data_IF_953090334935
#
_entry.id   IF_953090334935
#
_cell.length_a   1.000
_cell.length_b   1.000
_cell.length_c   1.000
_cell.angle_alpha   90.00
_cell.angle_beta   90.00
_cell.angle_gamma   90.00
#
_symmetry.space_group_name_H-M   'P 1'
#
loop_
_entity.id
_entity.type
_entity.pdbx_description
1 polymer ?
#
# COMPACT_ATOMS: atom_id res chain seq x y z
N UNK A 1 -12.35 -12.47 39.88
CA UNK A 1 -13.04 -12.69 38.69
C UNK A 1 -12.92 -12.85 37.53
N UNK A 2 -12.27 -14.08 36.33
CA UNK A 2 -12.22 -13.99 35.19
C UNK A 2 -12.81 -12.83 34.90
N UNK A 3 -11.93 -11.65 33.74
CA UNK A 3 -12.80 -10.56 33.16
C UNK A 3 -13.06 -11.49 31.43
N UNK A 4 -14.31 -12.06 30.92
CA UNK A 4 -14.71 -12.11 29.24
C UNK A 4 -14.41 -11.05 28.54
N UNK A 5 -13.79 -11.64 27.69
CA UNK A 5 -13.71 -10.64 26.45
C UNK A 5 -14.50 -11.00 25.50
N UNK A 6 -15.74 -10.67 24.35
CA UNK A 6 -16.56 -11.71 23.50
C UNK A 6 -16.05 -10.34 22.26
N UNK A 7 -15.71 -11.28 20.43
CA UNK A 7 -15.92 -10.55 19.70
C UNK A 7 -16.62 -11.53 18.80
N UNK A 8 -17.49 -10.78 17.82
CA UNK A 8 -18.43 -11.31 16.86
C UNK A 8 -18.04 -11.17 15.66
N UNK A 9 -18.00 -11.89 14.23
CA UNK A 9 -18.05 -11.14 13.54
C UNK A 9 -18.27 -12.15 12.23
N UNK A 10 -18.07 -12.17 10.88
CA UNK A 10 -18.22 -13.02 9.67
C UNK A 10 -16.57 -13.86 9.78
N UNK A 11 -15.63 -12.84 9.88
CA UNK A 11 -13.94 -13.67 9.83
C UNK A 11 -13.70 -14.32 8.72
N UNK A 12 -14.45 -14.01 6.91
CA UNK A 12 -14.24 -14.39 5.85
C UNK A 12 -12.37 -14.47 5.87
N UNK A 13 -11.75 -13.58 6.28
CA UNK A 13 -10.68 -13.68 6.33
C UNK A 13 -9.90 -12.58 7.66
N UNK A 14 -9.30 -13.27 8.20
CA UNK A 14 -8.05 -12.63 9.21
C UNK A 14 -7.02 -12.01 8.76
N UNK A 15 -7.53 -10.80 9.02
CA UNK A 15 -6.72 -9.80 8.14
C UNK A 15 -5.53 -8.44 9.23
N UNK A 16 -5.10 -8.14 9.24
CA UNK A 16 -4.45 -7.06 9.94
C UNK A 16 -5.40 -6.60 11.29
N UNK A 17 -6.00 -6.06 10.69
CA UNK A 17 -7.72 -5.22 11.55
C UNK A 17 -7.55 -6.11 12.51
N UNK A 18 -8.21 -7.28 12.22
CA UNK A 18 -8.61 -8.38 13.12
C UNK A 18 -7.74 -8.87 14.40
N UNK A 19 -6.70 -8.95 13.86
CA UNK A 19 -5.14 -9.16 14.76
C UNK A 19 -5.09 -7.99 15.82
N UNK A 20 -5.33 -6.99 15.13
CA UNK A 20 -5.11 -5.50 15.96
C UNK A 20 -6.30 -5.20 17.14
N UNK A 21 -7.38 -5.89 16.52
CA UNK A 21 -9.00 -6.43 17.28
C UNK A 21 -8.34 -7.35 18.22
N UNK A 22 -8.43 -8.28 18.21
CA UNK A 22 -7.98 -9.73 19.21
C UNK A 22 -6.74 -9.22 20.29
N UNK A 23 -6.14 -8.67 19.79
CA UNK A 23 -4.71 -8.17 20.79
C UNK A 23 -5.25 -7.38 22.29
N UNK A 24 -6.50 -6.26 21.31
CA UNK A 24 -6.54 -5.09 22.31
C UNK A 24 -7.73 -5.23 23.11
N UNK A 25 -8.90 -6.81 22.74
CA UNK A 25 -9.58 -7.73 23.62
C UNK A 25 -8.84 -8.46 24.20
N UNK A 26 -7.49 -9.12 24.32
CA UNK A 26 -6.57 -9.65 25.50
C UNK A 26 -5.88 -8.74 26.34
N UNK A 27 -5.54 -7.83 26.03
CA UNK A 27 -5.24 -6.32 26.88
C UNK A 27 -6.14 -6.31 27.81
N UNK A 28 -7.18 -5.86 27.60
CA UNK A 28 -8.43 -5.53 28.34
C UNK A 28 -9.14 -7.06 29.32
N UNK A 29 -8.88 -7.95 29.08
CA UNK A 29 -9.40 -9.44 29.24
C UNK A 29 -8.96 -10.61 29.48
N UNK A 30 -8.91 -11.00 30.68
CA UNK A 30 -8.32 -12.48 31.23
C UNK A 30 -8.24 -13.55 30.11
N UNK A 31 -9.73 -13.43 29.63
CA UNK A 31 -9.79 -14.21 28.34
C UNK A 31 -10.45 -13.87 27.23
N UNK A 32 -10.44 -14.62 25.77
CA UNK A 32 -10.74 -13.92 25.27
C UNK A 32 -11.79 -14.65 23.93
N UNK A 33 -13.26 -15.25 24.24
CA UNK A 33 -13.96 -15.72 23.20
C UNK A 33 -14.23 -15.21 21.67
N UNK A 34 -14.01 -15.76 20.52
CA UNK A 34 -14.47 -15.55 19.38
C UNK A 34 -15.86 -15.97 18.84
N UNK A 35 -16.62 -15.22 18.43
CA UNK A 35 -17.99 -15.42 17.90
C UNK A 35 -17.52 -15.73 16.33
N UNK A 36 -17.70 -16.58 15.85
CA UNK A 36 -17.89 -16.91 14.18
C UNK A 36 -19.17 -17.10 14.03
N UNK A 37 -19.62 -16.16 12.79
CA UNK A 37 -21.59 -16.35 12.50
C UNK A 37 -21.41 -17.45 11.34
N UNK A 38 -22.50 -17.98 11.94
CA UNK A 38 -22.69 -19.81 10.93
C UNK A 38 -22.94 -19.64 9.42
N UNK A 39 -22.90 -20.11 8.37
CA UNK A 39 -23.00 -19.60 7.36
C UNK A 39 -24.53 -19.84 6.75
N UNK A 40 -25.33 -20.37 8.00
CA UNK A 40 -26.48 -19.96 7.79
C UNK A 40 -26.47 -18.01 8.22
N UNK A 41 -26.17 -17.35 8.56
CA UNK A 41 -26.01 -16.14 8.69
C UNK A 41 -26.11 -15.46 8.08
N UNK A 42 -25.61 -15.66 6.53
CA UNK A 42 -25.11 -15.46 5.51
C UNK A 42 -26.45 -14.33 4.80
N UNK A 43 -26.95 -13.40 5.26
CA UNK A 43 -28.12 -12.64 4.92
C UNK A 43 -27.80 -11.78 3.16
N UNK A 44 -26.95 -11.44 2.99
CA UNK A 44 -26.34 -10.94 1.65
C UNK A 44 -25.70 -11.19 1.02
N UNK A 45 -25.26 -12.71 0.93
CA UNK A 45 -24.16 -13.22 0.04
C UNK A 45 -22.43 -12.93 0.30
N UNK A 46 -22.54 -12.83 1.54
CA UNK A 46 -21.24 -12.51 2.63
C UNK A 46 -20.28 -13.29 2.88
N UNK A 47 -20.57 -14.11 3.84
CA UNK A 47 -20.00 -15.55 3.46
C UNK A 47 -19.36 -16.35 2.54
N UNK A 48 -18.01 -16.07 2.34
CA UNK A 48 -17.31 -16.40 1.20
C UNK A 48 -16.58 -17.62 1.58
N UNK A 49 -16.07 -17.85 3.04
CA UNK A 49 -15.25 -18.95 3.57
C UNK A 49 -16.39 -20.31 4.43
N UNK A 50 -16.15 -20.71 4.26
CA UNK A 50 -16.78 -21.76 5.00
C UNK A 50 -16.14 -22.26 6.91
N UNK A 51 -17.69 -22.36 7.57
CA UNK A 51 -17.22 -21.78 8.89
C UNK A 51 -15.90 -22.51 9.20
N UNK A 52 -15.57 -24.05 8.90
CA UNK A 52 -14.55 -24.76 9.63
C UNK A 52 -13.74 -23.62 8.86
N UNK A 53 -13.38 -23.17 8.05
CA UNK A 53 -11.95 -22.77 7.57
C UNK A 53 -11.94 -21.11 8.20
N UNK A 54 -12.89 -20.63 8.63
CA UNK A 54 -12.88 -19.38 9.62
C UNK A 54 -12.26 -19.78 10.98
N UNK A 55 -12.71 -20.97 11.64
CA UNK A 55 -12.55 -21.12 12.50
C UNK A 55 -11.42 -21.34 12.93
N UNK A 56 -10.54 -22.18 12.06
CA UNK A 56 -8.94 -22.69 12.09
C UNK A 56 -8.33 -21.01 11.44
N UNK A 57 -8.52 -20.26 10.92
CA UNK A 57 -8.08 -19.11 10.86
C UNK A 57 -7.85 -18.08 12.32
N UNK A 58 -9.10 -18.29 13.04
CA UNK A 58 -9.29 -17.31 13.85
C UNK A 58 -8.92 -18.14 15.13
N UNK A 59 -8.80 -19.66 15.58
CA UNK A 59 -8.29 -20.26 16.35
C UNK A 59 -6.57 -20.27 16.49
N UNK A 60 -5.77 -20.06 15.06
CA UNK A 60 -4.41 -20.17 14.99
C UNK A 60 -3.83 -18.90 15.57
N UNK A 61 -4.37 -17.99 16.15
CA UNK A 61 -4.13 -16.70 16.52
C UNK A 61 -4.03 -16.54 18.13
N UNK A 62 -2.95 -16.63 18.55
CA UNK A 62 -2.57 -16.50 19.81
C UNK A 62 -3.11 -15.87 20.85
N UNK A 63 -3.47 -14.97 20.30
CA UNK A 63 -4.36 -13.93 21.39
C UNK A 63 -5.92 -14.47 21.76
N UNK A 64 -6.37 -15.88 21.06
CA UNK A 64 -7.81 -16.22 21.19
C UNK A 64 -7.82 -17.47 22.04
N UNK A 65 -8.53 -17.62 23.09
CA UNK A 65 -8.72 -18.69 24.17
C UNK A 65 -9.18 -19.85 23.42
N UNK A 66 -10.52 -18.97 23.01
CA UNK A 66 -11.60 -19.71 22.50
C UNK A 66 -12.69 -19.45 21.38
N UNK A 67 -13.02 -20.61 20.40
CA UNK A 67 -13.65 -19.47 19.80
C UNK A 67 -14.89 -20.62 19.33
N UNK A 68 -16.21 -19.88 19.12
CA UNK A 68 -17.76 -20.58 19.46
C UNK A 68 -18.06 -20.20 18.10
N UNK A 69 -19.47 -20.98 17.60
CA UNK A 69 -20.41 -20.77 16.06
C UNK A 69 -21.28 -20.00 16.71
N UNK A 70 -21.79 -18.84 16.11
CA UNK A 70 -22.82 -18.04 16.43
C UNK A 70 -23.80 -18.51 15.49
N UNK A 71 -24.74 -19.05 15.41
CA UNK A 71 -26.58 -19.01 15.08
C UNK A 71 -27.26 -18.36 15.44
N UNK A 72 -26.92 -17.60 16.39
CA UNK A 72 -28.15 -16.90 16.73
C UNK A 72 -27.25 -16.06 18.02
N UNK A 73 -27.61 -14.68 17.39
CA UNK A 73 -26.43 -13.60 18.48
C UNK A 73 -26.79 -13.38 19.96
N UNK A 74 -27.89 -13.33 19.56
CA UNK A 74 -28.76 -13.06 21.15
C UNK A 74 -28.95 -13.78 22.60
N UNK A 75 -29.19 -15.99 21.57
CA UNK A 75 -28.85 -16.47 22.57
C UNK A 75 -27.77 -16.69 23.25
N UNK A 76 -26.34 -16.86 22.28
CA UNK A 76 -25.17 -16.73 22.40
C UNK A 76 -24.92 -15.63 23.29
N UNK A 77 -24.99 -14.91 23.37
CA UNK A 77 -24.29 -13.71 24.39
C UNK A 77 -25.39 -14.00 26.19
N UNK A 78 -26.50 -14.43 25.73
CA UNK A 78 -27.26 -14.76 26.97
C UNK A 78 -26.79 -16.18 27.66
N UNK A 79 -26.11 -17.07 26.71
CA UNK A 79 -25.70 -17.99 27.50
C UNK A 79 -23.99 -18.10 28.31
N UNK A 80 -23.51 -17.05 27.23
CA UNK A 80 -22.25 -16.87 27.68
C UNK A 80 -22.03 -15.68 28.63
N UNK A 81 -22.57 -14.41 28.94
CA UNK A 81 -22.82 -13.91 29.57
C UNK A 81 -20.88 -13.00 29.69
N UNK A 82 -20.30 -12.36 28.11
CA UNK A 82 -19.27 -11.81 28.68
C UNK A 82 -19.39 -10.68 29.22
N UNK A 83 -18.06 -9.94 30.09
CA UNK A 83 -18.12 -9.08 30.43
C UNK A 83 -17.89 -8.07 29.86
N UNK A 84 -17.43 -7.45 28.54
CA UNK A 84 -17.50 -7.14 27.59
C UNK A 84 -17.24 -7.33 26.40
N UNK A 85 -18.20 -6.58 25.42
CA UNK A 85 -18.11 -6.95 24.07
C UNK A 85 -17.00 -6.16 23.21
N UNK A 86 -16.16 -6.36 22.69
CA UNK A 86 -15.31 -5.53 21.50
C UNK A 86 -15.95 -5.33 20.27
N UNK A 87 -15.81 -4.36 19.67
CA UNK A 87 -16.15 -4.48 18.05
C UNK A 87 -15.29 -3.05 18.01
N UNK A 88 -15.41 -3.07 16.33
CA UNK A 88 -14.05 -2.26 15.54
C UNK A 88 -14.91 -0.83 15.44
N UNK A 89 -14.74 -0.20 15.37
CA UNK A 89 -14.61 1.73 15.51
C UNK A 89 -15.63 1.92 14.58
N UNK A 90 -15.62 1.10 13.52
CA UNK A 90 -16.46 1.45 11.98
C UNK A 90 -18.12 1.12 12.41
N UNK A 91 -18.04 0.38 13.44
CA UNK A 91 -19.49 0.05 14.17
C UNK A 91 -19.96 1.03 15.21
N UNK A 92 -19.55 1.73 15.81
CA UNK A 92 -19.78 2.66 16.81
C UNK A 92 -21.17 4.14 16.43
N UNK A 93 -21.45 4.26 15.15
CA UNK A 93 -22.58 5.10 14.76
C UNK A 93 -23.60 4.11 14.47
N UNK A 94 -23.57 2.64 14.72
CA UNK A 94 -24.89 1.94 14.43
C UNK A 94 -25.65 1.29 15.42
N UNK A 95 -26.95 1.02 15.06
CA UNK A 95 -27.47 0.59 16.06
C UNK A 95 -26.99 -0.94 16.64
N UNK A 96 -26.80 -0.90 17.54
CA UNK A 96 -26.29 -2.55 18.25
C UNK A 96 -26.74 -3.20 19.16
N UNK A 97 -27.30 -4.65 18.86
CA UNK A 97 -28.39 -5.40 19.62
C UNK A 97 -27.30 -5.82 20.60
N UNK A 98 -26.35 -6.00 20.83
CA UNK A 98 -25.28 -6.44 21.65
C UNK A 98 -25.33 -5.31 23.02
N UNK A 99 -25.40 -3.96 22.99
CA UNK A 99 -25.95 -2.93 23.78
C UNK A 99 -26.54 -3.33 24.66
N UNK A 100 -27.91 -3.96 23.92
CA UNK A 100 -29.16 -3.60 24.49
C UNK A 100 -28.99 -5.39 25.69
N UNK A 101 -27.99 -5.90 25.22
CA UNK A 101 -28.47 -7.17 25.86
C UNK A 101 -26.87 -7.16 27.03
N UNK A 102 -26.26 -6.56 27.24
CA UNK A 102 -25.08 -6.98 27.53
C UNK A 102 -24.82 -5.92 28.70
N UNK A 103 -25.74 -5.00 28.76
CA UNK A 103 -26.32 -4.16 29.68
C UNK A 103 -27.37 -4.64 30.72
N UNK A 104 -27.96 -5.40 30.64
CA UNK A 104 -28.73 -6.11 31.36
C UNK A 104 -28.41 -6.88 32.55
N UNK A 105 -27.31 -7.39 32.07
CA UNK A 105 -26.67 -8.16 32.95
C UNK A 105 -24.80 -7.62 33.49
N UNK A 106 -25.09 -6.13 33.36
CA UNK A 106 -23.88 -5.35 33.46
C UNK A 106 -22.63 -5.11 33.36
N UNK A 107 -22.58 -5.82 32.19
CA UNK A 107 -21.29 -6.00 31.13
C UNK A 107 -21.01 -4.25 30.14
N UNK A 108 -20.13 -4.18 29.34
CA UNK A 108 -19.53 -3.00 28.33
C UNK A 108 -19.21 -3.59 26.92
N UNK A 109 -20.13 -2.78 26.24
CA UNK A 109 -19.95 -2.52 25.17
C UNK A 109 -18.97 -1.42 24.64
N UNK A 110 -17.58 -1.65 24.14
CA UNK A 110 -16.48 -0.69 24.17
C UNK A 110 -15.78 -0.77 22.14
N UNK A 111 -15.68 -0.42 22.11
CA UNK A 111 -14.95 0.27 20.52
C UNK A 111 -13.40 0.29 20.46
N UNK A 112 -12.52 -0.45 20.32
CA UNK A 112 -11.44 -0.47 19.12
C UNK A 112 -11.06 0.17 17.89
N UNK A 113 -10.41 1.21 18.38
CA UNK A 113 -9.71 1.88 17.29
C UNK A 113 -8.43 1.18 16.94
N UNK A 114 -7.72 1.47 15.34
CA UNK A 114 -6.64 0.47 14.92
C UNK A 114 -5.51 1.60 15.44
N UNK A 115 -4.97 0.87 17.00
CA UNK A 115 -3.46 1.75 16.97
C UNK A 115 -2.27 1.42 16.55
N UNK A 116 -1.82 1.97 15.86
CA UNK A 116 -0.66 2.00 14.56
C UNK A 116 0.44 1.60 15.19
N UNK A 117 0.93 1.39 16.72
CA UNK A 117 2.28 1.13 17.20
C UNK A 117 2.53 -0.47 17.46
N UNK A 118 2.32 -1.15 16.03
CA UNK A 118 3.04 -2.50 15.58
C UNK A 118 3.98 -2.54 15.09
N UNK A 119 4.69 -1.92 14.65
CA UNK A 119 5.54 -2.00 13.47
C UNK A 119 6.94 -2.88 14.41
N UNK A 120 7.10 -2.63 15.50
CA UNK A 120 7.71 -3.40 16.63
C UNK A 120 7.86 -4.86 16.97
N UNK A 121 6.32 -5.56 16.74
CA UNK A 121 6.49 -6.95 16.56
C UNK A 121 6.36 -7.67 15.96
N UNK A 122 5.73 -6.78 14.43
CA UNK A 122 6.20 -7.24 13.26
C UNK A 122 7.36 -7.84 13.00
N UNK A 123 8.38 -6.83 13.51
CA UNK A 123 9.80 -7.12 13.40
C UNK A 123 10.24 -8.31 13.73
N UNK A 124 9.39 -8.58 15.22
CA UNK A 124 10.32 -9.44 15.96
C UNK A 124 9.40 -11.20 15.19
N UNK A 125 8.64 -10.99 14.52
CA UNK A 125 7.83 -12.30 13.68
C UNK A 125 8.92 -12.50 12.54
N UNK A 126 9.24 -11.42 11.69
CA UNK A 126 10.49 -11.64 10.67
C UNK A 126 11.60 -12.64 11.03
N UNK A 127 11.66 -12.46 12.62
CA UNK A 127 12.81 -13.13 12.94
C UNK A 127 12.99 -14.71 13.27
N UNK A 128 11.67 -14.87 12.69
CA UNK A 128 11.51 -16.75 13.09
C UNK A 128 11.44 -17.27 11.82
N UNK A 129 12.65 -17.39 11.10
CA UNK A 129 13.31 -18.24 10.10
C UNK A 129 12.32 -19.37 9.85
N UNK A 130 11.57 -19.32 9.02
CA UNK A 130 11.55 -20.57 8.17
C UNK A 130 11.20 -19.81 6.91
N UNK A 131 11.78 -20.78 5.63
CA UNK A 131 11.92 -20.17 4.22
C UNK A 131 10.59 -20.78 3.81
N UNK A 132 9.50 -20.12 3.93
CA UNK A 132 8.36 -20.44 3.05
C UNK A 132 8.14 -19.86 2.17
N UNK A 133 7.70 -20.91 0.90
CA UNK A 133 8.08 -20.16 -0.74
C UNK A 133 7.17 -19.35 -0.78
N UNK A 134 6.95 -17.82 -1.48
CA UNK A 134 6.06 -17.15 -1.72
C UNK A 134 4.20 -17.93 -1.77
N UNK A 135 4.59 -18.88 -2.82
CA UNK A 135 3.56 -19.53 -2.82
C UNK A 135 2.89 -20.09 -1.52
N UNK A 136 3.52 -20.69 -0.53
CA UNK A 136 3.21 -21.36 0.08
C UNK A 136 2.31 -20.27 1.23
N UNK A 137 2.60 -19.12 0.94
CA UNK A 137 2.23 -18.11 2.43
C UNK A 137 0.65 -17.04 1.81
N UNK A 138 0.51 -17.79 0.23
CA UNK A 138 -0.44 -17.27 -0.77
C UNK A 138 -1.74 -18.71 -0.95
N UNK A 139 -0.93 -19.57 -0.79
CA UNK A 139 -2.35 -20.54 -0.64
C UNK A 139 -3.65 -20.41 -0.75
N UNK A 140 -4.33 -19.83 0.74
CA UNK A 140 -5.18 -19.77 0.79
C UNK A 140 -5.94 -18.23 0.33
N UNK A 141 -4.99 -17.17 -0.42
CA UNK A 141 -5.26 -16.19 -1.07
C UNK A 141 -5.49 -17.22 -2.12
N UNK A 142 -5.15 -17.58 -3.32
CA UNK A 142 -5.52 -18.36 -4.38
C UNK A 142 -6.52 -18.89 -4.10
N UNK A 143 -6.97 -19.87 -3.30
CA UNK A 143 -8.30 -20.67 -3.36
C UNK A 143 -9.68 -19.76 -3.26
N UNK A 144 -9.29 -18.34 -2.52
CA UNK A 144 -10.64 -17.62 -2.28
C UNK A 144 -10.71 -16.69 -3.49
N UNK A 145 -9.84 -16.46 -4.09
CA UNK A 145 -9.87 -15.98 -5.34
C UNK A 145 -9.76 -16.33 -6.50
N UNK A 146 -9.86 -17.78 -6.79
CA UNK A 146 -10.36 -19.02 -7.98
C UNK A 146 -8.58 -18.92 -9.42
N UNK A 147 -7.53 -18.28 -8.08
CA UNK A 147 -6.10 -17.91 -8.85
C UNK A 147 -5.23 -19.44 -9.29
N UNK A 148 -4.67 -19.10 -9.94
CA UNK A 148 -3.70 -20.17 -10.25
C UNK A 148 -2.29 -19.60 -10.54
N UNK A 149 -1.11 -20.18 -10.69
CA UNK A 149 0.37 -20.26 -10.67
C UNK A 149 0.54 -19.59 -11.99
N UNK A 150 -0.72 -20.16 -12.64
CA UNK A 150 0.17 -19.74 -14.50
C UNK A 150 -1.57 -18.94 -15.27
N UNK A 151 -2.29 -18.54 -14.07
CA UNK A 151 -3.08 -17.30 -14.94
C UNK A 151 -1.88 -16.05 -14.07
N UNK A 152 -1.09 -15.69 -12.73
CA UNK A 152 -0.41 -15.20 -12.68
C UNK A 152 0.60 -14.75 -13.18
N UNK A 153 1.22 -15.31 -13.99
CA UNK A 153 2.22 -15.69 -15.07
C UNK A 153 1.62 -15.35 -16.26
N UNK A 154 0.39 -15.58 -16.87
CA UNK A 154 -0.31 -15.31 -17.89
C UNK A 154 -0.08 -13.27 -17.96
N UNK A 155 -1.01 -12.86 -16.60
CA UNK A 155 -0.37 -11.57 -16.23
C UNK A 155 0.40 -11.13 -16.30
N UNK A 156 1.44 -11.64 -15.64
CA UNK A 156 3.11 -10.63 -15.94
C UNK A 156 3.65 -11.16 -17.62
N UNK A 157 3.08 -11.77 -18.12
CA UNK A 157 3.62 -11.75 -19.45
C UNK A 157 2.71 -10.54 -20.13
N UNK A 158 1.39 -10.31 -20.10
CA UNK A 158 0.26 -9.54 -21.00
C UNK A 158 0.63 -8.37 -20.16
N UNK A 159 1.31 -7.62 -19.38
CA UNK A 159 1.76 -6.55 -19.18
C UNK A 159 2.83 -6.12 -20.25
N UNK A 160 4.13 -7.11 -20.78
CA UNK A 160 4.79 -6.48 -21.72
C UNK A 160 3.97 -6.05 -22.88
N UNK A 161 4.70 -5.15 -23.56
CA UNK A 161 4.71 -4.56 -24.74
C UNK A 161 3.17 -2.93 -24.38
N UNK A 162 2.89 -2.75 -23.27
CA UNK A 162 2.00 -1.92 -22.76
C UNK A 162 2.72 -0.78 -22.83
N UNK A 163 2.07 0.48 -23.12
CA UNK A 163 2.71 1.70 -23.51
C UNK A 163 2.08 2.74 -22.42
N UNK A 164 3.14 2.69 -20.91
CA UNK A 164 2.91 3.53 -19.82
C UNK A 164 3.55 5.17 -19.88
N UNK A 165 2.31 5.89 -19.95
CA UNK A 165 2.90 7.24 -19.47
C UNK A 165 2.77 7.52 -17.78
N UNK A 166 4.05 7.79 -17.12
CA UNK A 166 4.37 8.43 -16.23
C UNK A 166 4.13 9.91 -15.62
N UNK A 167 3.57 10.35 -14.78
CA UNK A 167 4.02 11.40 -14.71
C UNK A 167 4.02 12.24 -13.34
N UNK A 168 4.94 12.94 -13.14
CA UNK A 168 5.22 13.19 -11.66
C UNK A 168 6.44 13.90 -11.08
N UNK A 169 7.19 13.96 -9.93
CA UNK A 169 8.35 14.60 -9.79
C UNK A 169 9.56 13.86 -9.96
N UNK A 170 10.24 14.37 -10.97
CA UNK A 170 12.02 13.99 -11.36
C UNK A 170 12.41 13.99 -9.61
N UNK A 171 12.92 13.11 -9.20
CA UNK A 171 13.98 13.17 -8.20
C UNK A 171 15.24 12.32 -7.68
N UNK A 172 16.36 12.93 -7.55
CA UNK A 172 17.73 12.63 -7.60
C UNK A 172 17.96 11.54 -6.17
N UNK A 173 18.36 10.09 -6.43
CA UNK A 173 18.57 9.42 -4.80
C UNK A 173 20.13 9.60 -4.60
N UNK A 174 20.16 9.83 -4.03
CA UNK A 174 22.44 9.85 -3.74
C UNK A 174 22.88 9.53 -2.43
N UNK A 175 23.47 8.16 -2.19
CA UNK A 175 23.72 7.61 -1.48
C UNK A 175 25.12 7.24 -1.13
N UNK A 176 25.99 8.30 0.16
CA UNK A 176 27.40 8.05 0.09
C UNK A 176 27.80 7.63 1.37
N UNK A 177 28.12 6.22 1.07
CA UNK A 177 28.62 5.84 1.82
C UNK A 177 30.10 5.85 2.34
N UNK A 178 29.98 5.90 3.95
CA UNK A 178 30.96 6.32 4.80
C UNK A 178 31.57 5.55 6.13
N UNK A 179 32.78 5.50 5.79
CA UNK A 179 33.58 5.00 7.51
C UNK A 179 33.59 5.99 8.41
N UNK A 180 32.64 5.20 10.06
CA UNK A 180 32.71 6.15 10.89
C UNK A 180 34.42 6.32 11.44
N UNK A 181 34.47 7.87 11.78
CA UNK A 181 35.47 8.11 12.36
C UNK A 181 35.67 8.05 13.79
N UNK A 182 34.56 8.71 14.43
CA UNK A 182 34.00 8.48 15.89
C UNK A 182 33.19 9.69 16.39
N UNK A 183 33.43 10.08 17.70
CA UNK A 183 32.32 11.06 17.90
C UNK A 183 33.34 12.30 17.67
N UNK A 184 32.74 13.48 17.33
CA UNK A 184 33.81 14.57 17.53
C UNK A 184 34.07 15.87 19.28
N UNK A 185 35.30 15.88 18.97
CA UNK A 185 35.77 16.62 20.50
C UNK A 185 35.38 17.84 20.59
N UNK A 186 34.60 18.44 19.39
CA UNK A 186 34.10 19.75 19.35
C UNK A 186 32.82 20.42 19.43
N UNK A 187 31.68 19.47 19.03
CA UNK A 187 30.63 18.61 19.12
C UNK A 187 30.11 17.50 19.13
N UNK A 188 28.82 17.23 19.75
CA UNK A 188 28.56 15.92 20.29
C UNK A 188 27.73 15.33 18.88
N UNK A 189 28.60 15.33 17.64
CA UNK A 189 28.08 14.88 16.36
C UNK A 189 29.10 13.63 16.23
N UNK A 190 28.99 12.87 15.04
CA UNK A 190 29.59 11.68 14.27
C UNK A 190 29.80 12.00 13.83
N UNK A 191 31.00 11.63 13.36
CA UNK A 191 32.31 12.73 11.85
C UNK A 191 32.29 10.70 11.43
N UNK A 192 31.97 11.19 10.24
CA UNK A 192 32.33 9.85 9.36
C UNK A 192 33.05 10.39 8.22
N UNK A 193 33.73 9.38 7.56
CA UNK A 193 34.55 10.36 6.14
C UNK A 193 33.93 9.37 4.92
N UNK A 194 33.45 10.05 4.03
CA UNK A 194 32.73 9.37 2.74
C UNK A 194 33.61 8.70 1.95
N UNK A 195 33.40 6.80 1.53
CA UNK A 195 33.88 6.27 0.50
C UNK A 195 33.61 6.22 -0.45
N UNK A 196 32.78 5.83 -0.95
CA UNK A 196 31.59 5.85 -2.23
C UNK A 196 30.58 6.59 -2.44
N UNK A 197 30.25 7.22 -3.50
CA UNK A 197 29.06 7.46 -3.99
C UNK A 197 28.47 7.28 -5.01
N UNK A 198 26.77 6.98 -4.95
CA UNK A 198 26.04 6.04 -6.02
C UNK A 198 25.34 7.27 -6.17
N UNK A 199 24.25 7.39 -7.24
CA UNK A 199 23.08 8.28 -7.66
C UNK A 199 21.87 7.20 -8.63
N UNK A 200 21.27 7.47 -8.04
CA UNK A 200 20.10 6.83 -8.63
C UNK A 200 18.57 8.04 -9.30
N UNK A 201 18.16 7.49 -10.10
CA UNK A 201 16.69 8.10 -10.73
C UNK A 201 15.84 7.25 -9.17
N UNK A 202 14.89 9.08 -8.95
CA UNK A 202 14.02 8.33 -7.77
C UNK A 202 12.45 8.96 -8.32
N UNK A 203 11.75 9.22 -7.46
CA UNK A 203 10.48 10.08 -7.60
C UNK A 203 9.57 9.09 -8.78
N UNK A 204 8.97 10.00 -9.70
CA UNK A 204 8.34 9.36 -10.75
C UNK A 204 9.07 8.29 -12.14
N UNK A 205 10.34 8.96 -11.80
CA UNK A 205 11.23 8.78 -12.68
C UNK A 205 11.63 6.85 -12.49
N UNK A 206 11.58 6.62 -11.24
CA UNK A 206 12.07 4.99 -11.27
C UNK A 206 10.64 4.33 -11.36
N UNK A 207 9.66 4.85 -11.64
CA UNK A 207 8.26 3.87 -10.90
C UNK A 207 8.03 4.25 -13.02
N UNK A 208 9.06 4.81 -13.80
CA UNK A 208 8.60 4.99 -15.47
C UNK A 208 9.83 3.54 -15.45
N UNK A 209 11.08 3.55 -14.96
CA UNK A 209 11.96 3.01 -15.32
C UNK A 209 11.52 1.65 -14.68
N UNK A 210 11.16 1.27 -13.70
CA UNK A 210 10.09 -0.03 -13.17
C UNK A 210 9.21 -0.48 -14.59
N UNK A 211 8.45 0.49 -14.82
CA UNK A 211 7.36 0.25 -16.43
C UNK A 211 8.41 -0.26 -17.40
N UNK A 212 9.60 0.35 -17.95
CA UNK A 212 10.48 -0.05 -18.58
C UNK A 212 11.16 -1.14 -18.36
N UNK A 213 11.46 -1.77 -17.25
CA UNK A 213 12.38 -3.17 -16.86
C UNK A 213 10.94 -4.53 -16.66
N UNK A 214 10.07 -4.29 -16.63
CA UNK A 214 8.80 -5.06 -16.43
C UNK A 214 8.40 -4.91 -18.42
N UNK A 215 8.95 -4.18 -18.90
CA UNK A 215 8.63 -4.39 -20.32
C UNK A 215 7.49 -4.06 -21.54
N UNK A 216 7.05 -2.38 -20.64
CA UNK A 216 6.37 -1.65 -20.91
C UNK A 216 7.13 -0.58 -22.08
N UNK A 217 6.69 0.11 -23.18
CA UNK A 217 7.53 1.06 -23.79
C UNK A 217 6.81 2.60 -22.49
N UNK A 218 7.71 2.69 -21.89
CA UNK A 218 7.60 3.90 -20.61
C UNK A 218 7.92 4.77 -21.23
N UNK A 219 6.90 6.44 -21.35
CA UNK A 219 6.75 7.62 -21.37
C UNK A 219 6.58 8.47 -19.86
N UNK A 220 7.85 9.28 -19.78
CA UNK A 220 8.18 9.97 -18.37
C UNK A 220 7.73 11.50 -18.63
N UNK A 221 6.73 12.05 -18.02
CA UNK A 221 6.94 13.43 -18.08
C UNK A 221 6.99 14.44 -16.67
N UNK A 222 7.81 15.26 -16.70
CA UNK A 222 8.22 16.08 -15.29
C UNK A 222 9.04 17.23 -15.63
N UNK A 223 9.03 18.10 -14.51
CA UNK A 223 10.33 19.08 -14.57
C UNK A 223 11.37 18.55 -13.51
N UNK A 224 12.51 19.36 -14.22
CA UNK A 224 13.68 19.55 -13.26
C UNK A 224 14.39 20.98 -13.54
N UNK A 225 15.24 21.13 -12.35
CA UNK A 225 16.14 22.10 -12.89
C UNK A 225 17.16 22.05 -13.79
N UNK A 226 17.80 23.55 -14.49
CA UNK A 226 18.96 23.48 -15.13
C UNK A 226 20.24 23.26 -14.32
N UNK A 227 20.16 21.85 -14.15
CA UNK A 227 21.72 21.52 -13.36
C UNK A 227 22.22 20.40 -13.68
N UNK A 228 23.57 19.85 -13.29
CA UNK A 228 24.35 18.35 -12.71
C UNK A 228 23.15 17.61 -12.77
N UNK A 229 22.68 17.19 -11.49
CA UNK A 229 21.46 16.36 -11.47
C UNK A 229 20.44 16.09 -12.36
N UNK A 230 19.96 16.77 -12.95
CA UNK A 230 18.73 17.14 -13.67
C UNK A 230 19.12 15.95 -14.84
N UNK A 231 20.22 16.39 -16.07
CA UNK A 231 21.04 16.08 -16.76
C UNK A 231 21.58 14.48 -16.12
N UNK A 232 22.25 14.35 -15.34
CA UNK A 232 22.36 13.12 -15.01
C UNK A 232 21.11 11.99 -14.91
N UNK A 233 20.23 12.30 -14.54
CA UNK A 233 19.05 11.41 -14.23
C UNK A 233 18.15 11.42 -15.34
N UNK A 234 18.30 12.40 -16.44
CA UNK A 234 17.98 12.51 -17.91
C UNK A 234 18.50 11.33 -18.63
N UNK A 235 19.91 10.86 -18.47
CA UNK A 235 20.72 10.20 -19.39
C UNK A 235 20.34 8.86 -18.44
N UNK A 236 20.44 8.38 -17.26
CA UNK A 236 19.99 7.53 -16.50
C UNK A 236 18.35 6.92 -17.04
N UNK A 237 17.69 7.46 -17.14
CA UNK A 237 16.64 7.43 -17.69
C UNK A 237 16.16 6.86 -19.25
N UNK A 238 17.56 7.39 -20.14
CA UNK A 238 17.60 6.84 -21.23
C UNK A 238 18.26 5.69 -21.41
N UNK A 239 19.13 5.52 -20.38
CA UNK A 239 20.17 3.97 -20.24
C UNK A 239 19.18 3.55 -19.92
N UNK A 240 17.88 3.26 -19.34
CA UNK A 240 16.90 2.76 -18.79
C UNK A 240 15.86 2.51 -19.72
N UNK A 241 16.15 2.56 -21.16
CA UNK A 241 14.74 2.86 -21.98
C UNK A 241 13.72 3.18 -22.06
N UNK A 242 14.02 4.66 -21.05
CA UNK A 242 12.63 5.31 -20.68
C UNK A 242 12.83 6.75 -21.96
N UNK A 243 11.48 7.00 -22.26
CA UNK A 243 11.27 7.96 -23.24
C UNK A 243 11.08 8.93 -22.23
N UNK A 244 12.15 9.88 -21.73
CA UNK A 244 11.71 11.14 -21.07
C UNK A 244 11.76 12.56 -21.68
N UNK A 245 10.23 13.39 -20.98
CA UNK A 245 10.10 14.55 -21.57
C UNK A 245 9.70 15.78 -20.17
N UNK A 246 11.39 15.86 -19.94
CA UNK A 246 11.22 16.48 -18.71
C UNK A 246 11.59 17.96 -19.70
N UNK A 247 10.86 19.28 -18.58
CA UNK A 247 10.96 20.69 -19.00
C UNK A 247 12.01 21.05 -17.87
N UNK A 248 12.60 22.26 -18.12
CA UNK A 248 13.16 23.32 -17.05
C UNK A 248 12.53 23.96 -16.37
N UNK A 249 12.82 24.28 -14.98
CA UNK A 249 12.04 25.13 -14.06
C UNK A 249 13.26 26.11 -13.57
N UNK A 250 13.22 27.76 -14.46
CA UNK A 250 15.11 27.91 -13.66
C UNK A 250 14.53 28.57 -12.21
N UNK A 251 13.72 28.31 -11.75
CA UNK A 251 13.18 28.32 -10.47
C UNK A 251 13.25 27.60 -9.56
N UNK A 252 13.60 26.64 -9.54
CA UNK A 252 14.19 25.21 -8.94
C UNK A 252 14.85 24.50 -8.79
N UNK A 253 15.91 24.35 -8.37
CA UNK A 253 16.73 22.95 -8.33
C UNK A 253 16.05 21.69 -8.69
N UNK A 254 16.74 20.79 -9.05
CA UNK A 254 16.52 19.09 -9.41
C UNK A 254 16.53 18.90 -7.86
N UNK A 255 14.97 18.24 -7.88
CA UNK A 255 14.59 17.57 -6.40
C UNK A 255 16.05 16.74 -5.93
N UNK A 256 16.58 16.85 -5.00
CA UNK A 256 17.72 15.47 -4.50
C UNK A 256 18.01 15.04 -3.07
N UNK A 257 17.58 13.72 -3.10
CA UNK A 257 17.57 13.04 -1.51
C UNK A 257 18.86 12.75 -1.34
N UNK A 258 19.69 13.17 -0.36
CA UNK A 258 21.18 12.36 -0.07
C UNK A 258 21.25 11.95 1.50
N UNK A 259 21.31 10.33 1.10
CA UNK A 259 21.65 9.75 2.10
C UNK A 259 23.11 8.96 2.71
N UNK A 260 23.47 9.74 3.61
CA UNK A 260 25.30 9.53 4.30
C UNK A 260 24.30 8.56 5.15
N UNK A 261 25.13 7.29 4.54
CA UNK A 261 25.18 5.88 5.12
C UNK A 261 26.43 5.02 5.86
N UNK A 262 26.20 4.34 6.74
CA UNK A 262 27.59 3.57 7.28
C UNK A 262 26.89 2.44 7.97
N UNK A 263 27.79 1.21 7.68
CA UNK A 263 27.62 0.10 8.12
C UNK A 263 25.92 -0.28 7.78
N UNK A 264 25.98 0.17 6.26
CA UNK A 264 24.10 -0.74 5.78
C UNK A 264 23.43 0.63 6.13
N UNK A 265 23.66 1.29 7.49
CA UNK A 265 21.91 1.98 7.98
C UNK A 265 22.35 3.77 7.72
N UNK A 266 21.44 4.48 7.15
CA UNK A 266 21.23 5.77 7.23
C UNK A 266 21.52 6.53 8.43
N UNK A 267 22.69 7.59 8.27
CA UNK A 267 23.37 8.34 9.58
C UNK A 267 22.63 9.65 9.32
N UNK A 268 22.00 10.07 8.32
CA UNK A 268 21.83 11.79 8.11
C UNK A 268 20.71 11.44 6.85
N UNK A 269 19.88 12.43 6.66
CA UNK A 269 19.04 12.56 5.31
C UNK A 269 19.06 14.09 4.90
N UNK A 270 19.71 14.37 3.75
CA UNK A 270 19.56 16.30 3.38
C UNK A 270 18.91 15.84 1.62
N UNK A 271 17.67 16.67 1.89
CA UNK A 271 17.31 16.98 1.13
C UNK A 271 17.30 18.70 0.60
N UNK A 272 17.33 18.39 -0.64
CA UNK A 272 17.35 20.21 -1.51
C UNK A 272 16.27 19.73 -2.39
N UNK A 273 15.85 20.80 -2.52
CA UNK A 273 14.35 20.95 -3.23
C UNK A 273 13.62 23.08 -3.38
N UNK A 274 12.72 22.73 -3.71
CA UNK A 274 12.30 23.83 -3.96
C UNK A 274 10.68 23.37 -3.25
N UNK A 275 9.94 24.52 -2.39
CA UNK A 275 8.54 23.67 -2.21
C UNK A 275 7.89 24.41 -2.83
N UNK A 276 7.06 24.65 -4.50
CA UNK A 276 6.56 25.78 -4.98
C UNK A 276 5.66 24.68 -6.26
N UNK A 277 4.71 24.90 -6.41
CA UNK A 277 3.89 24.97 -7.80
C UNK A 277 4.56 25.27 -8.63
N UNK A 278 4.64 24.61 -9.95
CA UNK A 278 5.24 25.32 -11.28
C UNK A 278 4.17 26.33 -11.49
N UNK A 279 4.90 27.17 -12.89
CA UNK A 279 4.14 28.34 -13.13
C UNK A 279 3.30 27.77 -14.42
N UNK A 280 2.30 28.34 -14.18
CA UNK A 280 1.05 28.78 -14.80
C UNK A 280 1.29 27.72 -16.34
N UNK A 281 2.11 28.89 -16.59
CA UNK A 281 2.66 28.82 -18.23
C UNK A 281 3.07 27.20 -18.72
N UNK A 282 4.28 27.00 -17.84
CA UNK A 282 4.70 25.34 -17.52
C UNK A 282 3.91 24.43 -17.74
N UNK A 283 3.19 24.96 -16.29
CA UNK A 283 1.68 23.37 -16.28
C UNK A 283 0.96 23.79 -17.54
N UNK A 284 0.58 24.54 -17.66
CA UNK A 284 -0.45 24.76 -19.35
C UNK A 284 0.21 23.84 -20.24
N UNK A 285 1.47 23.94 -21.14
CA UNK A 285 2.58 23.27 -21.68
C UNK A 285 2.45 21.82 -21.48
N UNK A 286 2.62 21.54 -19.83
CA UNK A 286 2.78 20.01 -19.58
C UNK A 286 1.76 20.09 -20.30
N UNK A 287 0.38 20.06 -19.58
CA UNK A 287 -0.82 19.54 -19.80
C UNK A 287 -1.54 19.11 -20.97
N UNK A 288 -0.75 20.18 -22.07
CA UNK A 288 -1.38 20.18 -23.50
C UNK A 288 -0.32 19.37 -24.22
N UNK A 289 0.58 18.98 -23.92
CA UNK A 289 1.83 17.45 -24.13
C UNK A 289 1.05 16.47 -23.97
N UNK A 290 0.81 16.28 -22.76
CA UNK A 290 0.24 15.34 -21.97
C UNK A 290 -1.02 14.56 -22.34
N UNK A 291 -1.99 15.62 -22.47
CA UNK A 291 -2.89 15.90 -23.36
C UNK A 291 -3.32 15.30 -24.97
N UNK A 292 -2.22 15.63 -25.61
CA UNK A 292 -1.97 15.23 -27.08
C UNK A 292 -1.77 14.23 -27.71
N UNK A 293 -1.02 13.56 -26.38
CA UNK A 293 -0.34 12.13 -26.17
C UNK A 293 -1.32 10.75 -25.63
N UNK A 294 -2.05 11.44 -25.04
CA UNK A 294 -2.95 10.13 -24.10
C UNK A 294 -3.75 9.30 -25.41
N UNK A 295 -3.84 9.43 -26.24
CA UNK A 295 -4.76 8.38 -27.00
C UNK A 295 -3.73 7.38 -27.61
N UNK A 296 -2.25 7.23 -27.16
CA UNK A 296 -1.41 6.51 -27.60
C UNK A 296 -0.86 5.51 -26.52
N UNK A 297 -0.94 5.48 -25.10
CA UNK A 297 -1.20 5.03 -23.90
C UNK A 297 -2.51 3.75 -23.53
N UNK A 298 -1.59 2.82 -22.83
CA UNK A 298 -2.63 1.89 -22.02
C UNK A 298 -2.97 2.51 -20.87
N UNK A 299 -2.53 2.89 -20.10
CA UNK A 299 -1.89 3.34 -18.85
C UNK A 299 -1.63 4.41 -18.63
N UNK A 300 -2.04 5.64 -17.50
CA UNK A 300 -1.57 6.62 -16.57
C UNK A 300 -1.48 6.68 -15.42
N UNK A 301 0.37 6.49 -14.97
CA UNK A 301 0.01 6.93 -13.47
C UNK A 301 0.67 8.26 -12.98
N UNK A 302 -0.17 8.65 -12.39
CA UNK A 302 0.37 9.63 -11.42
C UNK A 302 1.07 9.50 -9.83
N UNK A 303 2.47 9.80 -9.90
CA UNK A 303 2.87 9.75 -9.03
C UNK A 303 3.70 11.10 -8.35
N UNK A 304 2.99 11.80 -7.45
CA UNK A 304 3.01 12.89 -6.74
C UNK A 304 3.84 13.06 -5.39
N UNK A 305 5.27 13.40 -5.16
CA UNK A 305 5.77 13.24 -3.99
C UNK A 305 5.74 14.84 -3.24
N UNK A 306 4.90 15.46 -4.13
CA UNK A 306 4.86 16.84 -3.24
C UNK A 306 5.40 18.03 -3.57
N UNK A 307 5.99 17.75 -4.53
CA UNK A 307 6.86 18.78 -5.16
C UNK A 307 6.70 20.14 -5.80
N UNK A 308 5.71 19.74 -6.46
CA UNK A 308 4.75 20.98 -7.01
C UNK A 308 4.49 20.46 -8.13
N UNK A 309 4.94 19.61 -9.26
CA UNK A 309 4.50 19.06 -10.70
C UNK A 309 2.61 19.70 -10.83
N UNK A 310 2.06 18.99 -9.77
CA UNK A 310 0.68 18.72 -9.78
C UNK A 310 0.11 19.91 -9.65
N UNK A 311 -0.44 20.90 -10.33
CA UNK A 311 -1.92 21.30 -10.19
C UNK A 311 -3.11 20.60 -9.94
N UNK A 312 -4.17 21.31 -9.39
CA UNK A 312 -5.56 20.20 -9.58
C UNK A 312 -5.94 20.81 -11.01
N UNK A 313 -5.52 21.87 -11.57
CA UNK A 313 -6.34 21.59 -12.60
C UNK A 313 -5.74 20.78 -13.85
N UNK A 314 -4.61 20.54 -14.00
CA UNK A 314 -3.77 19.77 -14.28
C UNK A 314 -4.57 18.35 -14.41
N UNK A 315 -4.45 17.70 -13.28
CA UNK A 315 -5.37 16.55 -12.37
C UNK A 315 -6.31 16.36 -13.08
N UNK A 316 -7.13 17.51 -12.82
CA UNK A 316 -8.62 17.32 -13.56
C UNK A 316 -8.31 17.05 -15.35
N UNK A 317 -8.23 17.85 -15.87
CA UNK A 317 -8.15 17.74 -17.02
C UNK A 317 -7.42 16.77 -17.69
N UNK A 318 -6.56 15.78 -17.57
CA UNK A 318 -5.47 14.73 -17.82
C UNK A 318 -6.54 13.77 -17.08
N UNK A 319 -7.45 13.62 -15.57
CA UNK A 319 -8.19 12.82 -15.02
C UNK A 319 -9.37 12.84 -16.35
N UNK A 320 -10.17 13.71 -16.76
CA UNK A 320 -11.35 13.93 -17.71
C UNK A 320 -11.28 13.33 -19.05
N UNK A 321 -9.85 14.02 -19.40
CA UNK A 321 -9.49 13.08 -20.64
C UNK A 321 -9.50 11.87 -20.67
N UNK A 322 -8.09 10.90 -19.65
CA UNK A 322 -8.34 9.74 -19.74
C UNK A 322 -9.21 9.24 -19.63
N UNK A 323 -10.92 9.50 -18.86
CA UNK A 323 -11.77 8.76 -18.82
C UNK A 323 -12.82 8.62 -20.52
N UNK A 324 -12.56 9.54 -20.87
CA UNK A 324 -12.83 9.71 -22.61
C UNK A 324 -12.30 8.98 -23.79
N UNK A 325 -11.07 8.25 -22.95
CA UNK A 325 -10.32 7.50 -23.70
C UNK A 325 -10.41 6.10 -23.01
N UNK A 326 -10.99 5.55 -22.10
CA UNK A 326 -11.48 4.34 -20.98
C UNK A 326 -9.98 4.16 -20.93
N UNK A 327 -8.92 4.87 -20.28
CA UNK A 327 -7.78 4.33 -19.72
C UNK A 327 -7.60 3.94 -18.69
N UNK A 328 -6.75 3.24 -17.83
CA UNK A 328 -6.43 2.88 -16.95
C UNK A 328 -5.70 4.10 -16.36
N UNK A 329 -6.34 4.51 -14.79
CA UNK A 329 -5.65 5.45 -14.35
C UNK A 329 -5.04 4.97 -13.31
N UNK A 330 -3.60 5.20 -12.30
CA UNK A 330 -3.28 5.15 -11.31
C UNK A 330 -2.38 6.22 -10.22
N UNK A 331 -2.72 6.04 -9.29
CA UNK A 331 -2.28 7.74 -8.72
C UNK A 331 -1.71 6.68 -7.17
N UNK A 332 -0.50 7.49 -6.85
CA UNK A 332 0.56 7.46 -5.77
C UNK A 332 0.51 9.28 -5.16
N UNK A 333 0.22 9.39 -4.07
CA UNK A 333 0.61 10.92 -3.23
C UNK A 333 1.30 10.65 -2.24
N UNK A 334 2.87 10.53 -2.03
CA UNK A 334 3.61 10.21 -1.32
C UNK A 334 3.56 11.18 0.26
N UNK A 335 3.52 10.72 1.82
CA UNK A 335 3.82 11.72 2.15
C UNK A 335 4.69 11.41 3.16
N UNK A 336 6.07 11.31 2.75
CA UNK A 336 7.18 10.96 3.21
C UNK A 336 8.01 12.23 3.88
N UNK A 337 9.06 13.25 2.96
CA UNK A 337 9.42 14.22 3.71
C UNK A 337 8.23 15.25 3.44
N UNK A 338 7.57 15.52 2.43
CA UNK A 338 6.18 17.06 2.80
C UNK A 338 4.99 15.59 3.25
N UNK A 339 3.72 16.71 3.18
CA UNK A 339 2.46 16.17 3.53
C UNK A 339 1.81 15.96 1.96
N UNK A 340 1.74 15.00 1.34
CA UNK A 340 0.97 14.50 0.24
C UNK A 340 -0.84 14.58 0.83
N UNK A 341 -1.63 14.42 -0.62
CA UNK A 341 -2.60 13.99 0.14
C UNK A 341 -3.53 13.35 -1.31
N UNK A 342 -3.31 11.47 -1.33
CA UNK A 342 -3.79 10.92 -2.07
C UNK A 342 -5.55 11.45 -2.85
N UNK A 343 -6.13 12.36 -1.84
CA UNK A 343 -7.52 12.53 -2.20
C UNK A 343 -7.57 14.10 -3.30
N UNK A 344 -6.21 14.21 -3.54
CA UNK A 344 -6.04 15.10 -4.88
C UNK A 344 -6.68 14.09 -6.15
N UNK A 345 -6.76 12.77 -6.33
CA UNK A 345 -7.00 12.26 -7.55
C UNK A 345 -7.85 11.21 -7.46
N UNK A 346 -9.07 12.27 -7.74
CA UNK A 346 -10.26 11.79 -7.72
C UNK A 346 -10.56 10.42 -9.09
N UNK A 347 -11.78 9.79 -8.79
CA UNK A 347 -12.15 9.03 -10.35
C UNK A 347 -10.63 8.12 -11.02
N UNK A 348 -9.75 7.98 -10.14
CA UNK A 348 -8.70 7.24 -10.55
C UNK A 348 -8.92 5.76 -10.46
N UNK A 349 -8.67 4.97 -11.55
CA UNK A 349 -8.67 3.31 -11.71
C UNK A 349 -8.37 2.95 -10.49
N UNK A 350 -6.81 3.44 -9.49
CA UNK A 350 -6.24 2.66 -8.58
C UNK A 350 -6.04 3.91 -7.70
N UNK A 351 -5.76 3.63 -6.26
CA UNK A 351 -4.96 4.75 -5.77
C UNK A 351 -4.24 3.82 -4.52
N UNK A 352 -2.66 3.47 -4.29
CA UNK A 352 -2.20 3.00 -3.36
C UNK A 352 -1.48 3.28 -1.82
N UNK A 353 -2.24 4.17 -1.08
CA UNK A 353 -1.84 4.45 -0.30
C UNK A 353 -1.04 3.25 0.64
N UNK A 354 -0.03 3.77 1.49
CA UNK A 354 0.18 3.36 2.69
C UNK A 354 -0.96 3.84 3.80
N UNK A 355 -0.76 3.07 5.09
CA UNK A 355 -1.68 2.98 6.08
C UNK A 355 -1.69 4.97 6.67
N UNK A 356 -0.42 4.61 7.22
CA UNK A 356 -0.42 6.86 7.20
C UNK A 356 -0.48 7.52 6.33
N UNK A 357 -0.37 7.32 4.74
CA UNK A 357 -1.28 7.97 3.90
C UNK A 357 -2.40 8.40 4.01
N UNK A 358 -3.51 7.26 3.55
CA UNK A 358 -4.94 7.19 3.97
C UNK A 358 -5.30 7.66 5.06
N UNK A 359 -5.08 7.28 6.46
CA UNK A 359 -5.53 7.95 7.47
C UNK A 359 -5.20 9.57 7.31
N UNK A 360 -3.91 10.33 7.23
CA UNK A 360 -3.75 11.34 7.05
C UNK A 360 -4.86 12.22 6.36
N UNK A 361 -4.98 11.45 4.82
CA UNK A 361 -5.69 12.17 3.72
C UNK A 361 -7.20 12.18 4.13
N UNK A 362 -7.87 11.54 5.24
CA UNK A 362 -8.80 11.49 5.67
C UNK A 362 -9.08 11.77 7.08
N UNK A 363 -8.21 12.31 7.33
CA UNK A 363 -7.60 12.94 9.14
C UNK A 363 -8.12 12.40 9.95
N UNK A 364 -7.83 10.74 10.32
CA UNK A 364 -8.82 9.83 10.92
C UNK A 364 -7.55 8.56 11.37
N UNK A 365 -7.48 8.92 12.75
CA UNK A 365 -6.31 7.96 13.39
C UNK A 365 -7.26 6.95 14.13
N UNK A 366 -8.74 6.62 14.21
CA UNK A 366 -9.71 6.28 14.70
C UNK A 366 -10.22 4.82 14.89
N UNK A 367 -10.30 5.03 13.25
CA UNK A 367 -11.50 4.17 12.47
C UNK A 367 -10.72 2.83 12.16
N UNK A 368 -10.29 1.76 12.04
CA UNK A 368 -10.14 0.19 11.53
C UNK A 368 -10.07 0.14 10.40
N UNK A 369 -9.10 -0.83 9.43
CA UNK A 369 -8.94 -0.27 8.05
C UNK A 369 -9.88 0.04 7.37
N UNK A 370 -10.70 -1.21 7.33
CA UNK A 370 -12.46 -1.36 6.29
C UNK A 370 -13.01 0.50 6.55
N UNK A 371 -13.17 0.99 8.07
CA UNK A 371 -13.66 2.19 7.86
C UNK A 371 -12.22 3.38 6.87
N UNK A 372 -11.04 3.62 7.17
CA UNK A 372 -10.20 4.08 6.74
C UNK A 372 -10.46 3.69 5.15
N UNK A 373 -10.42 2.74 4.59
CA UNK A 373 -10.75 2.24 3.13
C UNK A 373 -12.27 3.32 2.58
N UNK A 374 -13.33 3.07 3.42
CA UNK A 374 -14.56 3.77 3.04
C UNK A 374 -14.45 5.02 3.20
N UNK A 375 -13.82 5.50 3.98
CA UNK A 375 -13.45 7.14 3.82
C UNK A 375 -12.94 7.79 3.01
N UNK A 376 -11.47 7.23 2.40
CA UNK A 376 -10.63 7.14 1.41
C UNK A 376 -11.86 7.14 0.12
N UNK A 377 -12.43 6.09 -0.28
CA UNK A 377 -13.25 6.22 -1.18
C UNK A 377 -13.85 6.74 -1.43
N UNK A 378 -15.15 7.57 -0.23
CA UNK A 378 -16.18 8.44 -0.66
C UNK A 378 -15.52 9.62 -0.94
N UNK A 379 -14.29 9.92 -0.67
CA UNK A 379 -13.17 11.03 -0.65
C UNK A 379 -13.07 11.50 -2.28
N UNK A 380 -12.22 10.39 -3.16
CA UNK A 380 -11.88 9.98 -3.80
C UNK A 380 -12.95 9.67 -5.02
N UNK A 381 -13.75 8.68 -4.62
CA UNK A 381 -14.65 7.82 -5.51
C UNK A 381 -14.04 6.96 -6.26
N UNK A 382 -13.12 6.63 -5.92
CA UNK A 382 -11.94 5.19 -6.44
C UNK A 382 -12.07 3.81 -5.30
N UNK A 383 -12.88 3.10 -6.48
CA UNK A 383 -12.93 1.67 -6.13
C UNK A 383 -11.73 0.83 -5.84
N UNK A 384 -10.60 0.92 -6.07
CA UNK A 384 -9.75 -0.23 -5.90
C UNK A 384 -8.52 0.51 -4.71
N UNK A 385 -8.54 0.50 -3.82
CA UNK A 385 -7.84 1.46 -3.09
C UNK A 385 -6.52 0.00 -1.89
N UNK A 386 -5.70 -0.28 -2.36
CA UNK A 386 -4.95 -1.66 -1.81
C UNK A 386 -4.12 -0.50 -0.60
N UNK A 387 -4.48 -0.89 0.36
CA UNK A 387 -3.66 -0.20 1.61
C UNK A 387 -2.39 -1.13 1.88
N UNK A 388 -1.49 -0.24 1.95
CA UNK A 388 -0.25 -1.11 2.00
C UNK A 388 0.09 -0.66 3.49
N UNK A 389 0.69 -1.94 3.88
CA UNK A 389 1.00 -2.32 5.55
C UNK A 389 2.23 -2.84 6.00
N UNK A 390 2.89 -1.73 5.41
CA UNK A 390 4.30 -2.55 5.58
C UNK A 390 4.81 -4.46 5.60
N UNK A 391 5.24 -4.65 6.90
CA UNK A 391 5.37 -5.95 6.94
C UNK A 391 4.28 -7.29 6.86
N UNK A 392 2.76 -6.10 7.32
CA UNK A 392 1.51 -6.64 7.11
C UNK A 392 1.23 -7.34 5.95
N UNK A 393 2.04 -6.72 4.53
CA UNK A 393 1.15 -6.97 3.39
C UNK A 393 0.87 -5.72 2.84
N UNK A 394 -0.53 -6.16 2.32
CA UNK A 394 -1.40 -5.16 1.57
C UNK A 394 -2.89 -5.90 1.73
N UNK A 395 -3.88 -4.28 2.04
CA UNK A 395 -5.23 -4.79 2.39
C UNK A 395 -5.66 -4.31 1.48
N UNK A 396 -7.06 -5.02 0.98
CA UNK A 396 -8.10 -4.35 0.44
C UNK A 396 -9.23 -4.66 0.41
N UNK A 397 -10.15 -3.26 0.69
CA UNK A 397 -11.03 -3.69 0.72
C UNK A 397 -11.97 -2.93 -0.48
N UNK A 398 -13.31 -3.37 -1.07
CA UNK A 398 -14.05 -2.94 -2.54
C UNK A 398 -15.58 -3.60 -2.29
N UNK A 399 -16.37 -2.71 -3.22
CA UNK A 399 -17.53 -3.42 -3.49
C UNK A 399 -17.34 -4.63 -4.06
N UNK A 400 -18.44 -5.34 -4.13
CA UNK A 400 -18.50 -6.75 -5.05
C UNK A 400 -19.07 -6.74 -5.83
N UNK A 401 -18.16 -7.91 -6.87
CA UNK A 401 -18.73 -7.68 -8.26
C UNK A 401 -20.34 -7.32 -8.83
N UNK A 402 -21.04 -7.89 -7.87
CA UNK A 402 -22.67 -7.66 -8.28
C UNK A 402 -22.87 -5.85 -7.38
N UNK A 403 -22.03 -5.80 -6.90
CA UNK A 403 -22.41 -4.12 -6.33
C UNK A 403 -23.14 -4.29 -4.88
N UNK A 404 -23.70 -5.47 -4.42
CA UNK A 404 -24.93 -5.47 -3.46
C UNK A 404 -24.19 -5.91 -1.83
N UNK A 405 -22.68 -5.83 -2.01
CA UNK A 405 -22.23 -6.43 -0.55
C UNK A 405 -20.46 -5.67 -0.82
N UNK A 406 -19.77 -5.97 0.17
CA UNK A 406 -18.00 -5.96 0.51
C UNK A 406 -17.32 -7.09 0.36
N UNK A 407 -16.42 -6.77 -0.25
CA UNK A 407 -15.22 -7.93 -0.31
C UNK A 407 -13.97 -7.73 0.49
N UNK A 408 -13.48 -7.89 1.87
CA UNK A 408 -12.06 -7.72 2.20
C UNK A 408 -11.05 -9.15 2.24
N UNK A 409 -10.14 -8.38 1.33
CA UNK A 409 -8.62 -9.20 1.56
C UNK A 409 -7.60 -8.92 1.86
N UNK A 410 -6.29 -9.55 2.14
CA UNK A 410 -4.99 -9.14 2.47
C UNK A 410 -4.35 -10.09 1.72
N UNK A 411 -3.10 -9.55 1.03
CA UNK A 411 -1.74 -10.37 0.73
C UNK A 411 -1.06 -10.43 1.98
N UNK A 412 -0.36 -11.34 2.33
CA UNK A 412 0.54 -10.91 3.23
C UNK A 412 1.92 -10.79 2.37
N UNK A 413 2.71 -10.46 3.94
CA UNK A 413 3.98 -9.57 3.32
C UNK A 413 5.18 -10.98 2.60
N UNK A 414 5.64 -11.02 1.27
CA UNK A 414 5.83 -11.84 0.53
C UNK A 414 7.81 -12.01 0.99
N UNK A 415 8.52 -11.01 1.62
CA UNK A 415 9.53 -11.15 1.59
C UNK A 415 9.80 -10.93 3.43
N UNK A 416 10.78 -12.12 3.89
CA UNK A 416 11.17 -12.00 5.47
C UNK A 416 12.10 -11.46 5.80
N UNK A 417 13.01 -11.16 4.91
CA UNK A 417 14.81 -10.36 4.84
C UNK A 417 14.55 -9.10 3.74
N UNK A 418 14.33 -7.86 4.51
CA UNK A 418 14.16 -6.78 3.44
C UNK A 418 15.51 -6.37 3.89
N UNK A 419 15.97 -6.00 2.83
CA UNK A 419 17.21 -5.75 2.45
C UNK A 419 17.32 -3.96 2.73
N UNK A 420 16.63 -3.45 1.66
CA UNK A 420 16.13 -2.15 1.89
C UNK A 420 14.29 -1.82 1.54
N UNK A 421 13.99 -1.21 2.27
CA UNK A 421 11.82 -0.95 2.40
C UNK A 421 12.12 0.02 1.35
N UNK A 422 13.40 0.96 0.67
CA UNK A 422 13.20 1.86 0.04
C UNK A 422 12.47 1.39 -1.98
N UNK A 423 11.68 2.04 -2.17
CA UNK A 423 10.82 1.94 -3.76
C UNK A 423 9.74 0.48 -3.56
N UNK A 424 9.81 0.14 -2.21
CA UNK A 424 8.50 -0.84 -2.77
C UNK A 424 6.98 -0.56 -2.62
N UNK A 425 6.93 0.55 -2.52
CA UNK A 425 5.64 1.56 -2.80
C UNK A 425 5.19 1.76 -4.30
N UNK A 426 6.43 2.08 -5.06
CA UNK A 426 6.57 2.90 -6.69
C UNK A 426 7.10 1.23 -7.41
N UNK A 427 7.45 0.34 -7.05
CA UNK A 427 7.28 -1.24 -7.38
C UNK A 427 5.84 -1.90 -7.45
N UNK A 428 5.27 -1.55 -5.90
CA UNK A 428 3.76 -2.30 -5.69
C UNK A 428 3.01 -1.39 -6.67
N UNK A 429 3.01 -0.08 -7.07
CA UNK A 429 2.29 0.93 -7.65
C UNK A 429 2.19 0.67 -9.27
N UNK A 430 3.45 0.70 -9.66
CA UNK A 430 3.30 0.19 -11.11
C UNK A 430 3.10 -1.14 -11.55
N UNK A 431 3.56 -2.37 -11.06
CA UNK A 431 2.91 -3.92 -11.11
C UNK A 431 1.44 -3.60 -11.47
N UNK A 432 1.19 -3.42 -10.03
CA UNK A 432 -0.43 -3.19 -10.10
C UNK A 432 -1.38 -2.62 -11.33
N UNK A 433 -0.40 -1.39 -11.48
CA UNK A 433 -1.36 -0.63 -12.26
C UNK A 433 -1.36 -1.48 -13.82
N UNK A 434 0.03 -1.55 -14.04
CA UNK A 434 0.20 -2.19 -15.26
C UNK A 434 -0.61 -3.50 -15.34
N UNK A 435 -0.94 -4.23 -14.29
CA UNK A 435 -1.87 -5.44 -15.03
C UNK A 435 -2.98 -5.52 -14.60
N UNK A 436 -3.51 -4.54 -13.75
CA UNK A 436 -5.03 -3.97 -14.29
C UNK A 436 -5.22 -3.40 -15.62
N UNK A 437 -4.30 -2.48 -16.02
CA UNK A 437 -3.91 -2.11 -17.53
C UNK A 437 -4.14 -3.39 -18.85
N UNK A 438 -3.30 -4.23 -18.38
CA UNK A 438 -3.52 -5.79 -19.26
C UNK A 438 -4.49 -6.11 -18.89
N UNK A 439 -5.63 -5.85 -18.12
CA UNK A 439 -7.09 -6.23 -18.05
C UNK A 439 -7.34 -7.77 -17.26
N UNK A 440 -6.01 -7.73 -15.91
CA UNK A 440 -6.20 -8.45 -14.81
C UNK A 440 -7.13 -7.89 -13.98
N UNK A 441 -8.02 -8.61 -13.12
CA UNK A 441 -8.97 -8.18 -12.48
C UNK A 441 -7.88 -7.68 -11.27
N UNK A 442 -8.90 -7.04 -10.55
CA UNK A 442 -8.03 -6.50 -9.08
C UNK A 442 -6.93 -7.42 -7.73
N UNK A 443 -7.50 -8.85 -7.98
CA UNK A 443 -6.74 -9.58 -6.84
C UNK A 443 -5.57 -10.23 -7.62
N UNK A 444 -5.41 -10.70 -8.76
CA UNK A 444 -4.41 -10.30 -9.37
C UNK A 444 -3.56 -9.53 -9.43
N UNK A 445 -3.90 -8.39 -9.96
CA UNK A 445 -3.04 -7.23 -9.73
C UNK A 445 -2.39 -7.27 -8.36
N UNK A 446 -3.22 -6.98 -7.53
CA UNK A 446 -2.53 -6.70 -5.92
C UNK A 446 -1.75 -7.90 -5.69
N UNK A 447 -2.06 -9.25 -5.82
CA UNK A 447 -0.89 -10.32 -5.98
C UNK A 447 0.35 -9.83 -6.86
N UNK A 448 0.54 -9.50 -7.85
CA UNK A 448 1.54 -9.25 -8.82
C UNK A 448 2.32 -7.89 -8.78
N UNK A 449 1.67 -7.04 -7.93
CA UNK A 449 2.56 -5.84 -7.15
C UNK A 449 2.74 -6.22 -5.83
N UNK A 450 2.02 -7.04 -4.90
CA UNK A 450 3.42 -7.20 -3.88
C UNK A 450 3.86 -8.16 -4.09
N UNK A 451 4.07 -9.16 -5.17
CA UNK A 451 5.17 -9.86 -5.77
C UNK A 451 6.78 -8.77 -6.09
N UNK A 452 6.06 -7.76 -6.66
CA UNK A 452 6.48 -6.86 -7.23
C UNK A 452 7.75 -6.00 -6.21
N UNK A 453 6.90 -6.05 -4.80
CA UNK A 453 7.21 -4.98 -4.04
C UNK A 453 8.79 -6.28 -3.07
N UNK A 454 8.14 -7.55 -3.35
CA UNK A 454 8.68 -8.73 -2.38
C UNK A 454 10.30 -8.62 -3.30
N UNK A 455 10.34 -8.58 -4.73
CA UNK A 455 11.54 -8.45 -4.95
C UNK A 455 12.25 -7.02 -5.13
N UNK A 456 11.48 -5.71 -4.96
CA UNK A 456 12.15 -4.66 -4.91
C UNK A 456 12.59 -4.28 -3.38
N UNK A 457 11.88 -4.78 -2.45
CA UNK A 457 12.94 -4.91 -0.63
C UNK A 457 13.92 -5.89 -0.54
N UNK A 458 14.30 -6.72 -1.75
CA UNK A 458 15.53 -7.65 -1.40
C UNK A 458 16.36 -7.02 -1.69
N UNK A 459 16.25 -6.04 -2.53
CA UNK A 459 17.46 -5.24 -3.12
C UNK A 459 18.34 -3.97 -2.44
N UNK A 460 19.34 -3.47 -2.66
CA UNK A 460 19.56 -2.54 -2.02
C UNK A 460 19.39 -1.33 -2.83
N UNK A 461 18.60 -0.09 -2.43
CA UNK A 461 18.44 0.80 -3.46
C UNK A 461 17.42 0.86 -4.28
N UNK A 462 16.84 1.95 -4.78
CA UNK A 462 15.83 1.84 -6.02
C UNK A 462 16.18 1.29 -7.55
N UNK A 463 15.98 -0.02 -7.89
CA UNK A 463 16.97 -0.46 -8.96
C UNK A 463 15.37 -1.06 -9.64
N UNK A 464 15.34 -0.83 -11.52
CA UNK A 464 14.20 -1.17 -11.81
C UNK A 464 13.91 -2.92 -11.91
N UNK A 465 13.02 -3.11 -11.71
CA UNK A 465 12.02 -4.14 -11.68
C UNK A 465 12.84 -4.81 -13.01
N UNK A 466 12.87 -6.33 -13.13
CA UNK A 466 12.32 -7.13 -14.68
C UNK A 466 11.57 -8.02 -14.22
N UNK A 467 11.27 -8.38 -15.29
CA UNK A 467 9.91 -9.42 -15.31
C UNK A 467 10.17 -10.81 -15.31
N UNK A 468 11.70 -11.00 -15.80
CA UNK A 468 12.09 -12.26 -15.11
C UNK A 468 12.22 -12.55 -13.35
N UNK A 469 12.62 -11.71 -13.00
CA UNK A 469 12.41 -11.45 -11.27
C UNK A 469 11.46 -11.62 -10.76
N UNK A 470 10.47 -10.98 -11.76
CA UNK A 470 8.71 -11.36 -10.82
C UNK A 470 8.26 -12.92 -11.01
N UNK A 471 8.67 -13.60 -12.69
CA UNK A 471 8.37 -14.69 -12.72
C UNK A 471 9.40 -16.04 -12.25
N UNK A 472 10.56 -15.57 -11.65
CA UNK A 472 11.28 -17.00 -10.71
C UNK A 472 10.91 -16.46 -9.67
N UNK A 473 10.30 -15.62 -8.65
CA UNK A 473 9.60 -15.54 -7.15
C UNK A 473 8.46 -16.20 -7.81
N UNK A 474 7.80 -16.64 -8.30
CA UNK A 474 6.69 -17.87 -8.47
C UNK A 474 6.99 -19.09 -9.07
N UNK A 475 8.69 -19.69 -8.68
CA UNK A 475 8.52 -20.67 -9.15
C UNK A 475 8.74 -21.43 -7.81
N UNK A 476 8.32 -22.91 -7.78
CA UNK A 476 8.48 -23.54 -6.08
C UNK A 476 10.23 -23.85 -6.24
#
# INVERSE_FOLDING_TARGET
METVCFISGKFNVVHAGHLRLFRHAKEISDRLIVGIYADSYDLDGEILVSVSDRIEGVRSNVWVDEVVVVDDLEKTLVDLRPDVILKGKEHSDRSNIEEQIIVQYGGALKFAGGDSRLSSWALLQAEKGEEDSVLDRVTGFFDRHSLSVDSIRSVIESISGLRVLVIGDLIVDRYIDCQPVGLSSEDPTVVVSPLHERTFVGGAGIVAAHAAGLGASATFVSVCGDDDPGRVALNSLMQLGVEAEVFIDSDRPTTRKTRYRADGKTLLRVNEFRDHQIDQHLGDKITNIVLDQLASHDLIIFSDFSYGVFSDEMIRMITDAGHRHSLIMAADSQSSSQMGDITRFPNVSLITPTEKEARLAVRDNRSGLVGISEKVRQATNVSNIPITLGSEGVFLHRPDSDGKGWVDDQVPALNDSPVDVSGAGDAFLVATAMSMASGADVWSAVLVGSVASACQVGKLGNTPLSRRELSARLRS
#
